data_IF_207437172809
#
_entry.id   IF_207437172809
#
_cell.length_a   1.000
_cell.length_b   1.000
_cell.length_c   1.000
_cell.angle_alpha   90.00
_cell.angle_beta   90.00
_cell.angle_gamma   90.00
#
_symmetry.space_group_name_H-M   'P 1'
#
loop_
_entity.id
_entity.type
_entity.pdbx_description
1 polymer ?
#
# COMPACT_ATOMS: atom_id res chain seq x y z
N UNK A 1 -32.37 0.35 -16.74
CA UNK A 1 -34.23 0.88 -17.54
C UNK A 1 -35.29 0.18 -17.19
N UNK A 2 -35.35 -0.87 -16.86
CA UNK A 2 -36.21 -2.33 -16.84
C UNK A 2 -37.16 -1.68 -15.42
N UNK A 3 -36.21 -1.29 -14.39
CA UNK A 3 -36.62 -1.10 -12.91
C UNK A 3 -37.22 0.16 -12.75
N UNK A 4 -37.74 0.80 -13.67
CA UNK A 4 -38.40 2.55 -13.58
C UNK A 4 -40.07 2.32 -13.92
N UNK A 5 -40.22 1.12 -14.10
CA UNK A 5 -41.43 0.94 -14.51
C UNK A 5 -42.84 0.24 -14.15
N UNK A 6 -42.29 -1.02 -12.83
CA UNK A 6 -43.49 -1.29 -12.43
C UNK A 6 -43.23 -1.91 -10.86
N UNK A 7 -44.28 -1.41 -9.89
CA UNK A 7 -44.99 -2.05 -8.78
C UNK A 7 -43.64 -1.95 -7.44
N UNK A 8 -44.23 -1.02 -6.52
CA UNK A 8 -43.13 -0.26 -5.44
C UNK A 8 -42.98 -1.42 -4.54
N UNK A 9 -44.15 -2.27 -4.08
CA UNK A 9 -44.18 -3.76 -3.46
C UNK A 9 -42.34 -4.72 -3.46
N UNK A 10 -42.18 -4.71 -4.84
CA UNK A 10 -41.06 -5.72 -5.44
C UNK A 10 -40.19 -5.40 -5.28
N UNK A 11 -39.80 -3.43 -5.60
CA UNK A 11 -38.72 -2.58 -5.50
C UNK A 11 -38.43 -3.07 -3.39
N UNK A 12 -39.36 -2.89 -2.75
CA UNK A 12 -38.98 -2.48 -1.66
C UNK A 12 -38.89 -4.03 -0.54
N UNK A 13 -39.03 -4.81 -1.92
CA UNK A 13 -38.94 -6.57 -0.74
C UNK A 13 -37.26 -6.63 -0.99
N UNK A 14 -36.91 -6.43 -2.52
CA UNK A 14 -35.58 -6.92 -2.75
C UNK A 14 -34.80 -6.37 -2.40
N UNK A 15 -34.99 -4.48 -2.41
CA UNK A 15 -33.64 -3.36 -2.27
C UNK A 15 -33.56 -3.12 -0.17
N UNK A 16 -34.04 -4.28 0.30
CA UNK A 16 -33.49 -3.85 1.90
C UNK A 16 -32.10 -4.43 2.22
N UNK A 17 -31.38 -3.43 2.65
CA UNK A 17 -29.54 -4.28 3.29
C UNK A 17 -30.06 -5.06 4.31
N UNK A 18 -31.12 -5.17 5.12
CA UNK A 18 -31.16 -5.96 6.13
C UNK A 18 -32.91 -6.55 6.15
N UNK A 19 -32.89 -8.17 5.53
CA UNK A 19 -33.88 -8.43 5.37
C UNK A 19 -34.38 -9.64 6.66
N UNK A 20 -35.48 -9.86 6.88
CA UNK A 20 -36.06 -10.97 7.39
C UNK A 20 -36.95 -11.52 6.68
N UNK A 21 -36.58 -12.83 6.48
CA UNK A 21 -37.75 -13.67 5.67
C UNK A 21 -37.67 -15.23 5.87
N UNK A 22 -38.48 -15.83 5.86
CA UNK A 22 -38.57 -17.33 5.72
C UNK A 22 -37.58 -17.92 5.20
N UNK A 23 -36.61 -18.95 5.62
CA UNK A 23 -35.60 -19.45 4.98
C UNK A 23 -35.86 -20.59 3.60
N UNK A 24 -37.16 -20.96 3.78
CA UNK A 24 -37.65 -21.41 2.28
C UNK A 24 -37.74 -20.34 1.25
N UNK A 25 -37.52 -18.96 1.25
CA UNK A 25 -37.31 -18.67 0.02
C UNK A 25 -35.98 -18.11 -0.84
N UNK A 26 -34.77 -19.00 -0.11
CA UNK A 26 -33.52 -19.47 0.05
C UNK A 26 -33.81 -20.77 -0.84
N UNK A 27 -34.42 -21.38 -1.16
CA UNK A 27 -35.01 -23.00 -1.64
C UNK A 27 -35.05 -22.65 -3.03
N UNK A 28 -34.86 -23.24 -3.75
CA UNK A 28 -35.03 -23.73 -5.55
C UNK A 28 -36.36 -23.44 -6.14
N UNK A 29 -36.67 -23.30 -6.97
CA UNK A 29 -38.21 -23.21 -7.88
C UNK A 29 -38.83 -24.33 -7.51
N UNK A 30 -38.46 -26.02 -6.75
CA UNK A 30 -39.37 -27.05 -6.81
C UNK A 30 -40.06 -26.64 -5.67
N UNK A 31 -39.24 -25.98 -4.78
CA UNK A 31 -40.10 -25.48 -3.32
C UNK A 31 -41.42 -24.75 -3.73
N UNK A 32 -42.90 -24.77 -3.73
CA UNK A 32 -44.21 -24.63 -3.75
C UNK A 32 -43.97 -23.11 -3.48
N UNK A 33 -43.11 -22.30 -2.43
CA UNK A 33 -43.30 -20.79 -2.30
C UNK A 33 -43.07 -20.40 -3.35
N UNK A 34 -42.37 -20.57 -4.77
CA UNK A 34 -41.36 -19.43 -5.30
C UNK A 34 -43.04 -20.07 -6.84
N UNK A 35 -43.39 -21.20 -7.05
CA UNK A 35 -44.12 -21.03 -8.03
C UNK A 35 -45.46 -20.88 -7.34
N UNK A 36 -46.20 -20.06 -6.32
CA UNK A 36 -47.12 -19.28 -6.29
C UNK A 36 -46.99 -17.61 -6.71
N UNK A 37 -45.79 -17.52 -5.83
CA UNK A 37 -45.38 -16.10 -6.61
C UNK A 37 -45.34 -16.31 -7.97
N UNK A 38 -44.39 -16.80 -8.92
CA UNK A 38 -44.50 -16.95 -10.16
C UNK A 38 -45.93 -16.22 -11.13
N UNK A 39 -47.34 -17.00 -10.99
CA UNK A 39 -48.25 -17.37 -11.25
C UNK A 39 -49.14 -15.39 -11.89
N UNK A 40 -48.54 -14.54 -11.07
CA UNK A 40 -49.14 -13.46 -10.85
C UNK A 40 -47.58 -12.38 -12.09
N UNK A 41 -47.18 -12.87 -12.28
CA UNK A 41 -45.80 -12.23 -12.92
C UNK A 41 -45.37 -12.63 -14.16
N UNK A 42 -45.63 -11.36 -15.33
CA UNK A 42 -44.94 -11.42 -16.47
C UNK A 42 -43.85 -12.41 -16.56
N UNK A 43 -43.57 -12.71 -18.50
CA UNK A 43 -42.77 -13.49 -18.61
C UNK A 43 -41.25 -12.61 -18.78
N UNK A 44 -40.74 -11.24 -18.36
CA UNK A 44 -39.92 -11.02 -18.19
C UNK A 44 -39.41 -10.38 -16.70
N UNK A 45 -40.78 -10.45 -15.80
CA UNK A 45 -40.45 -10.38 -14.45
C UNK A 45 -40.13 -12.11 -13.91
N UNK A 46 -40.64 -13.13 -14.26
CA UNK A 46 -40.52 -14.24 -14.01
C UNK A 46 -39.07 -14.69 -14.76
N UNK A 47 -38.74 -13.98 -15.84
CA UNK A 47 -36.80 -14.60 -15.82
C UNK A 47 -36.32 -14.02 -15.06
N UNK A 48 -36.33 -12.54 -14.72
CA UNK A 48 -35.40 -12.15 -13.97
C UNK A 48 -35.33 -12.40 -12.41
N UNK A 49 -36.71 -12.85 -11.99
CA UNK A 49 -36.90 -13.27 -10.85
C UNK A 49 -36.68 -14.38 -10.71
N UNK A 50 -36.30 -15.31 -11.62
CA UNK A 50 -35.59 -17.02 -11.28
C UNK A 50 -34.08 -16.99 -11.33
N UNK A 51 -33.49 -15.46 -12.21
CA UNK A 51 -31.86 -15.48 -12.29
C UNK A 51 -32.12 -14.91 -10.43
N UNK A 52 -32.26 -14.37 -10.19
CA UNK A 52 -32.71 -13.82 -8.89
C UNK A 52 -32.70 -15.00 -8.12
N UNK A 53 -33.80 -15.95 -7.92
CA UNK A 53 -33.58 -17.38 -7.26
C UNK A 53 -32.18 -17.81 -7.23
N UNK A 54 -31.99 -18.63 -8.49
CA UNK A 54 -30.94 -19.46 -8.72
C UNK A 54 -29.44 -18.57 -8.08
N UNK A 55 -29.30 -17.41 -8.25
CA UNK A 55 -28.29 -16.55 -7.55
C UNK A 55 -28.37 -16.75 -6.09
N UNK A 56 -29.19 -16.77 -5.16
CA UNK A 56 -29.79 -16.87 -3.84
C UNK A 56 -29.86 -18.38 -3.52
N UNK A 57 -30.17 -19.56 -3.96
CA UNK A 57 -30.19 -20.94 -3.91
C UNK A 57 -29.26 -21.31 -2.77
N UNK A 58 -27.90 -20.80 -3.04
CA UNK A 58 -26.71 -21.55 -1.60
C UNK A 58 -27.39 -21.17 -0.65
N UNK A 59 -28.10 -19.98 -0.20
CA UNK A 59 -28.11 -19.55 1.00
C UNK A 59 -29.02 -20.42 1.79
N UNK A 60 -29.58 -21.74 0.87
CA UNK A 60 -30.24 -22.78 1.60
C UNK A 60 -29.61 -23.88 2.59
N UNK A 61 -28.05 -23.41 2.15
CA UNK A 61 -26.78 -24.60 2.68
C UNK A 61 -26.12 -23.96 4.16
N UNK A 62 -26.76 -22.84 4.56
CA UNK A 62 -26.20 -21.88 5.33
C UNK A 62 -27.06 -22.37 6.59
N UNK A 63 -25.70 -22.85 7.87
CA UNK A 63 -27.14 -23.46 8.90
C UNK A 63 -28.46 -22.64 9.97
N UNK A 64 -27.90 -21.63 9.47
CA UNK A 64 -29.39 -20.56 10.17
C UNK A 64 -30.57 -21.04 9.10
N UNK A 65 -30.32 -20.78 7.83
CA UNK A 65 -31.39 -21.20 6.85
C UNK A 65 -31.47 -22.22 6.30
N UNK A 66 -31.21 -23.27 7.02
CA UNK A 66 -32.06 -24.69 6.85
C UNK A 66 -32.98 -25.09 7.76
N UNK A 67 -33.51 -24.40 8.82
CA UNK A 67 -34.83 -24.56 9.37
C UNK A 67 -35.41 -24.07 9.73
N UNK A 68 -36.31 -23.80 7.93
CA UNK A 68 -37.49 -23.05 7.76
C UNK A 68 -37.80 -21.58 8.55
N UNK A 69 -37.11 -21.41 9.47
CA UNK A 69 -37.50 -20.16 10.67
C UNK A 69 -37.23 -18.67 9.47
N UNK A 70 -37.66 -17.83 10.35
CA UNK A 70 -37.06 -16.50 9.59
C UNK A 70 -35.71 -15.99 10.30
N UNK A 71 -35.18 -15.89 9.02
CA UNK A 71 -33.75 -15.77 9.33
C UNK A 71 -33.44 -13.88 9.13
N UNK A 72 -33.11 -13.16 10.12
CA UNK A 72 -32.80 -11.43 9.86
C UNK A 72 -31.09 -11.96 9.58
N UNK A 73 -30.89 -11.35 8.55
CA UNK A 73 -29.21 -11.43 7.47
C UNK A 73 -29.21 -10.08 6.89
N UNK A 74 -27.84 -9.67 6.44
CA UNK A 74 -27.40 -8.76 5.46
C UNK A 74 -27.88 -9.24 4.09
N UNK A 75 -28.83 -8.65 3.37
CA UNK A 75 -28.73 -9.04 1.59
C UNK A 75 -27.90 -9.24 1.07
N UNK A 76 -26.89 -10.16 0.56
CA UNK A 76 -25.93 -10.63 0.27
C UNK A 76 -25.48 -9.66 -0.90
N UNK A 77 -26.04 -9.50 -1.99
CA UNK A 77 -26.37 -8.89 -3.31
C UNK A 77 -26.18 -7.65 -2.87
N UNK A 78 -27.08 -6.55 -2.25
CA UNK A 78 -27.15 -5.33 -1.61
C UNK A 78 -26.24 -4.92 -0.90
N UNK A 79 -25.55 -6.06 0.42
CA UNK A 79 -24.63 -5.48 0.86
C UNK A 79 -23.61 -5.58 0.29
N UNK A 80 -22.90 -6.21 -0.73
CA UNK A 80 -21.68 -7.12 -1.48
C UNK A 80 -21.72 -5.20 -2.69
N UNK A 81 -22.68 -5.04 -2.74
CA UNK A 81 -22.81 -3.58 -3.40
C UNK A 81 -22.69 -2.37 -3.09
N UNK A 82 -23.33 -2.44 -1.46
CA UNK A 82 -22.97 -0.86 -1.00
C UNK A 82 -21.91 -1.31 -0.10
N UNK A 83 -20.97 -2.62 0.21
CA UNK A 83 -19.26 -2.47 0.65
C UNK A 83 -18.40 -2.39 -0.71
N UNK A 84 -18.83 -2.69 -2.21
CA UNK A 84 -18.20 -2.67 -2.98
C UNK A 84 -18.29 -1.74 -3.88
N UNK A 85 -18.72 -0.20 -3.44
CA UNK A 85 -18.37 1.17 -4.74
C UNK A 85 -16.72 1.15 -4.55
N UNK A 86 -16.79 1.70 -5.51
CA UNK A 86 -14.92 1.93 -5.79
C UNK A 86 -14.44 2.93 -4.95
N UNK A 87 -13.66 2.33 -4.25
CA UNK A 87 -12.82 3.48 -3.46
C UNK A 87 -12.39 4.43 -4.24
N UNK A 88 -13.12 5.74 -3.55
CA UNK A 88 -12.96 7.06 -4.26
C UNK A 88 -11.39 7.43 -3.81
N UNK A 89 -10.47 7.55 -4.79
CA UNK A 89 -9.06 7.77 -4.63
C UNK A 89 -8.86 9.51 -3.86
N UNK A 90 -9.20 9.19 -2.28
CA UNK A 90 -9.63 10.53 -1.45
C UNK A 90 -8.00 11.44 -1.46
N UNK A 91 -6.67 10.54 -1.45
CA UNK A 91 -5.45 11.30 -1.96
C UNK A 91 -4.78 10.85 -3.01
N UNK A 92 -3.99 11.62 -3.62
CA UNK A 92 -3.22 11.66 -5.02
C UNK A 92 -1.81 11.82 -4.55
N UNK A 93 -1.04 11.19 -5.48
CA UNK A 93 0.56 11.99 -5.39
C UNK A 93 0.77 13.24 -5.82
N UNK A 94 1.31 14.36 -5.05
CA UNK A 94 1.79 15.88 -5.46
C UNK A 94 2.43 15.69 -6.94
N UNK A 95 2.87 14.45 -7.70
CA UNK A 95 3.53 14.82 -8.80
C UNK A 95 2.60 13.55 -9.44
N UNK A 96 2.34 14.38 -11.18
CA UNK A 96 1.88 13.06 -12.24
C UNK A 96 3.33 12.48 -12.65
N UNK A 97 4.72 12.41 -11.92
CA UNK A 97 5.13 11.39 -12.33
C UNK A 97 5.74 11.05 -11.56
N UNK A 98 7.01 9.73 -10.73
CA UNK A 98 7.16 9.35 -10.08
C UNK A 98 8.46 10.63 -10.19
N UNK A 99 9.05 10.23 -8.48
CA UNK A 99 10.08 11.37 -8.59
C UNK A 99 11.51 11.17 -8.92
N UNK A 100 12.45 11.83 -8.82
CA UNK A 100 13.75 11.33 -9.09
C UNK A 100 14.61 10.39 -8.59
N UNK A 101 13.92 10.82 -7.03
CA UNK A 101 14.69 9.87 -6.16
C UNK A 101 13.44 9.13 -5.57
N UNK A 102 12.70 8.45 -6.65
CA UNK A 102 11.90 7.07 -6.31
C UNK A 102 13.35 5.61 -6.16
N UNK A 103 12.52 4.78 -5.67
CA UNK A 103 13.24 3.73 -5.67
C UNK A 103 13.83 3.23 -6.89
N UNK A 104 13.63 3.35 -8.29
CA UNK A 104 13.85 3.13 -9.66
C UNK A 104 14.48 4.39 -10.20
N UNK A 105 14.43 5.58 -9.01
CA UNK A 105 15.17 6.75 -10.19
C UNK A 105 16.41 7.26 -9.97
N UNK A 106 16.96 8.01 -10.48
CA UNK A 106 18.77 8.06 -10.94
C UNK A 106 18.89 8.64 -9.77
N UNK A 107 17.94 8.99 -8.47
CA UNK A 107 18.74 9.94 -6.94
C UNK A 107 17.90 8.67 -6.02
N UNK A 108 18.10 7.28 -6.67
CA UNK A 108 17.74 6.47 -5.29
C UNK A 108 18.28 6.41 -4.23
N UNK A 109 19.44 6.56 -4.71
CA UNK A 109 20.57 6.90 -3.12
C UNK A 109 19.82 8.11 -2.12
N UNK A 110 18.75 8.82 -2.64
CA UNK A 110 18.34 9.72 -1.81
C UNK A 110 16.79 9.18 -1.75
N UNK A 111 16.46 8.33 -1.11
CA UNK A 111 14.84 7.59 -1.47
C UNK A 111 13.87 8.22 -0.37
N UNK A 112 12.99 9.23 -1.38
CA UNK A 112 12.06 9.83 -0.66
C UNK A 112 11.08 8.74 0.45
N UNK A 113 11.29 7.46 0.33
CA UNK A 113 10.45 6.93 1.04
C UNK A 113 11.02 6.21 2.00
N UNK A 114 12.00 6.61 2.59
CA UNK A 114 13.11 5.33 3.09
C UNK A 114 12.60 5.79 4.49
N UNK A 115 13.19 4.75 5.50
CA UNK A 115 12.71 4.56 6.64
C UNK A 115 13.56 5.46 7.64
N UNK A 116 13.04 5.80 8.82
CA UNK A 116 13.65 6.69 9.86
C UNK A 116 14.51 6.20 10.44
N UNK A 117 14.85 5.15 10.69
CA UNK A 117 15.92 4.06 10.90
C UNK A 117 16.99 3.53 10.07
N UNK A 118 16.92 4.22 9.15
CA UNK A 118 17.81 3.76 8.21
C UNK A 118 19.17 5.08 8.30
N UNK A 119 19.87 4.52 9.19
CA UNK A 119 21.28 5.05 9.19
C UNK A 119 22.35 5.85 7.51
N UNK A 120 21.72 5.25 6.47
CA UNK A 120 22.57 5.92 5.64
C UNK A 120 20.84 6.71 4.60
N UNK A 121 20.04 7.10 5.85
CA UNK A 121 18.83 7.69 4.93
C UNK A 121 19.02 8.78 4.35
N UNK A 122 18.70 9.38 3.74
CA UNK A 122 18.84 10.27 2.50
C UNK A 122 18.50 11.96 3.81
N UNK A 123 19.07 12.80 3.47
CA UNK A 123 18.34 14.09 3.50
C UNK A 123 17.36 14.54 3.11
N UNK A 124 16.81 14.00 2.13
CA UNK A 124 15.28 14.09 1.74
C UNK A 124 14.16 13.58 3.04
N UNK A 125 14.46 13.02 4.00
CA UNK A 125 13.72 12.58 4.39
C UNK A 125 13.41 13.29 5.90
N UNK A 126 12.35 12.92 6.34
CA UNK A 126 11.47 13.23 7.64
C UNK A 126 12.72 13.41 8.75
N UNK A 127 13.05 14.18 9.70
CA UNK A 127 13.32 14.19 11.00
C UNK A 127 14.68 13.85 11.07
N UNK A 128 15.72 14.28 9.61
CA UNK A 128 17.36 14.36 9.86
C UNK A 128 18.06 15.37 10.11
N UNK A 129 18.97 15.12 10.96
CA UNK A 129 19.49 16.16 11.49
C UNK A 129 20.16 17.04 10.60
N UNK A 130 19.60 18.44 10.81
CA UNK A 130 20.18 19.64 9.89
C UNK A 130 21.20 20.78 10.87
N UNK A 131 21.92 21.40 10.23
CA UNK A 131 22.68 22.61 10.68
C UNK A 131 23.28 21.95 11.93
N UNK A 132 24.07 20.59 11.78
CA UNK A 132 25.01 20.19 12.72
C UNK A 132 24.20 19.58 14.03
N UNK A 133 23.05 19.67 13.85
CA UNK A 133 21.95 18.64 14.99
C UNK A 133 21.02 19.93 15.27
N UNK A 134 21.23 21.09 15.36
CA UNK A 134 20.20 22.12 15.69
C UNK A 134 18.91 22.26 15.28
N UNK A 135 18.70 21.63 13.95
CA UNK A 135 17.11 21.30 14.04
C UNK A 135 17.32 20.35 12.78
N UNK A 136 15.74 19.71 12.72
CA UNK A 136 15.28 18.43 12.43
C UNK A 136 15.04 18.72 10.82
N UNK A 137 14.71 18.21 10.20
CA UNK A 137 14.03 17.77 8.51
C UNK A 137 12.82 18.37 8.80
N UNK A 138 11.91 19.34 7.97
CA UNK A 138 10.28 19.01 8.03
C UNK A 138 9.35 18.33 7.40
N UNK A 139 10.08 17.61 6.86
CA UNK A 139 9.60 17.56 5.44
C UNK A 139 9.83 15.76 5.23
N UNK A 140 9.15 15.60 3.82
CA UNK A 140 10.01 14.49 2.75
C UNK A 140 10.32 15.56 1.47
N UNK A 141 11.56 15.45 0.53
CA UNK A 141 11.57 16.30 -0.13
C UNK A 141 11.74 15.10 -1.38
N UNK A 142 10.83 15.50 -2.80
CA UNK A 142 10.25 14.75 -3.68
C UNK A 142 11.62 15.56 -4.59
N UNK A 143 12.44 14.89 -5.07
CA UNK A 143 13.28 15.06 -6.36
C UNK A 143 12.45 15.11 -7.70
N UNK A 144 13.00 16.31 -8.81
CA UNK A 144 11.96 16.31 -9.69
C UNK A 144 13.30 16.72 -10.88
N UNK A 145 12.55 16.56 -12.08
CA UNK A 145 12.91 17.74 -13.41
C UNK A 145 12.56 18.89 -12.80
N UNK A 146 13.77 20.53 -13.62
CA UNK A 146 13.00 21.56 -13.65
C UNK A 146 11.71 21.67 -13.99
N UNK A 147 10.66 22.85 -13.16
CA UNK A 147 9.66 23.35 -13.51
C UNK A 147 8.67 21.69 -13.08
N UNK A 148 8.82 20.86 -12.86
CA UNK A 148 7.95 19.52 -12.86
C UNK A 148 6.34 20.31 -12.30
N UNK A 149 5.19 20.05 -13.05
CA UNK A 149 3.97 20.38 -12.08
C UNK A 149 3.88 19.30 -10.87
N UNK A 150 2.73 20.65 -10.00
CA UNK A 150 2.86 20.07 -8.86
C UNK A 150 1.33 19.89 -8.80
N UNK A 151 0.64 19.28 -8.11
CA UNK A 151 -0.72 18.87 -8.17
C UNK A 151 -1.58 18.96 -6.82
N UNK A 152 -2.49 19.55 -6.12
CA UNK A 152 -3.65 19.30 -5.10
C UNK A 152 -3.46 18.09 -5.21
N UNK A 153 -3.29 17.34 -3.48
CA UNK A 153 -3.33 15.72 -3.17
C UNK A 153 -4.51 15.37 -2.70
N UNK A 154 -5.77 16.62 -2.64
CA UNK A 154 -7.29 16.27 -2.56
C UNK A 154 -7.72 17.35 -2.91
N UNK A 155 -8.95 17.55 -2.46
CA UNK A 155 -9.78 18.95 -2.74
C UNK A 155 -9.21 19.53 -1.60
N UNK A 156 -9.69 21.25 -1.41
CA UNK A 156 -9.23 22.20 -0.37
C UNK A 156 -9.31 23.43 -0.52
N UNK A 157 -8.54 24.32 0.41
CA UNK A 157 -8.83 25.49 0.56
C UNK A 157 -7.44 26.43 0.70
N UNK A 158 -6.69 26.98 -0.78
CA UNK A 158 -5.58 27.76 -0.12
C UNK A 158 -5.58 28.59 0.90
N UNK A 159 -4.45 28.29 1.73
CA UNK A 159 -4.60 29.22 2.91
C UNK A 159 -3.56 30.25 3.07
N UNK A 160 -2.80 29.93 2.65
CA UNK A 160 -1.43 30.86 2.74
C UNK A 160 -0.66 30.55 1.67
N UNK A 161 -0.18 31.61 0.91
CA UNK A 161 1.10 31.44 -0.19
C UNK A 161 2.13 32.81 0.64
N UNK A 162 3.33 32.02 0.34
CA UNK A 162 4.39 33.22 1.37
C UNK A 162 5.80 32.87 0.62
N UNK A 163 6.54 33.65 0.25
CA UNK A 163 7.88 34.00 0.42
C UNK A 163 8.63 32.41 0.89
N UNK A 164 9.60 31.72 0.55
CA UNK A 164 9.85 30.35 1.17
C UNK A 164 11.45 30.25 1.17
N UNK A 165 12.06 29.29 0.93
CA UNK A 165 13.64 29.03 0.78
C UNK A 165 14.16 29.42 -0.39
N UNK A 166 15.77 30.00 -0.51
CA UNK A 166 16.54 30.60 -1.36
C UNK A 166 15.59 30.98 -2.84
N UNK A 167 14.42 31.78 -2.51
CA UNK A 167 13.91 32.50 -3.52
C UNK A 167 13.02 31.66 -4.18
N UNK A 168 12.33 30.52 -3.63
CA UNK A 168 11.23 30.04 -4.19
C UNK A 168 9.89 30.59 -2.87
N UNK A 169 9.26 30.15 -3.42
CA UNK A 169 7.73 30.15 -2.37
C UNK A 169 6.98 29.11 -1.94
N UNK A 170 5.99 28.87 -0.80
CA UNK A 170 5.38 27.76 -0.69
C UNK A 170 3.69 28.16 -0.63
N UNK A 171 3.11 26.91 -1.03
CA UNK A 171 1.54 27.11 -1.32
C UNK A 171 1.15 25.98 0.21
N UNK A 172 0.11 26.62 1.22
CA UNK A 172 -0.30 25.31 2.02
C UNK A 172 -1.74 25.96 1.47
N UNK A 173 -2.29 24.14 1.90
CA UNK A 173 -3.37 23.66 1.63
C UNK A 173 -4.06 23.13 2.73
N UNK A 174 -5.39 23.71 3.22
CA UNK A 174 -6.06 22.83 4.02
C UNK A 174 -6.94 21.94 3.36
N UNK A 175 -7.20 20.46 3.20
CA UNK A 175 -7.99 19.48 2.62
C UNK A 175 -8.80 19.00 3.47
N UNK A 176 -9.44 18.74 2.52
CA UNK A 176 -10.53 17.97 3.31
C UNK A 176 -11.48 16.99 2.12
N UNK A 177 -11.33 15.73 2.51
CA UNK A 177 -11.30 13.95 1.37
C UNK A 177 -12.76 14.17 1.95
N UNK A 178 -13.35 13.38 1.70
CA UNK A 178 -14.86 13.22 1.20
C UNK A 178 -15.09 11.70 2.52
N UNK A 179 -14.16 10.89 2.58
CA UNK A 179 -13.65 10.07 3.95
C UNK A 179 -13.86 11.05 5.45
N UNK A 180 -13.74 12.47 5.19
CA UNK A 180 -14.39 13.20 6.32
C UNK A 180 -12.63 13.42 6.84
N UNK A 181 -11.50 13.41 6.47
CA UNK A 181 -10.35 13.43 6.92
C UNK A 181 -10.01 15.01 6.90
N UNK A 182 -9.27 15.53 7.63
CA UNK A 182 -8.90 17.29 7.83
C UNK A 182 -7.11 17.37 7.92
N UNK A 183 -6.73 18.03 7.19
CA UNK A 183 -5.54 18.30 7.57
C UNK A 183 -4.56 19.40 6.49
N UNK A 184 -3.45 19.98 6.82
CA UNK A 184 -2.93 21.02 5.85
C UNK A 184 -1.82 20.64 5.43
N UNK A 185 -1.52 20.62 3.82
CA UNK A 185 -0.03 20.69 3.27
C UNK A 185 0.65 21.92 2.81
N UNK A 186 1.65 21.63 3.13
CA UNK A 186 2.75 22.71 2.72
C UNK A 186 3.29 22.24 1.83
N UNK A 187 3.38 22.75 0.14
CA UNK A 187 3.97 22.70 -0.58
C UNK A 187 4.92 24.02 -1.22
N UNK A 188 6.10 23.14 -0.15
CA UNK A 188 7.48 24.33 -0.10
C UNK A 188 8.49 24.13 -1.80
N UNK A 189 9.10 24.90 -1.96
CA UNK A 189 10.20 25.23 -3.18
C UNK A 189 9.46 24.98 -4.86
N UNK A 190 7.88 26.03 -4.31
CA UNK A 190 7.64 26.07 -5.57
C UNK A 190 7.88 27.58 -6.47
N UNK A 191 8.04 27.42 -7.40
CA UNK A 191 8.26 28.44 -8.56
C UNK A 191 7.37 29.76 -8.22
N UNK A 192 7.27 30.76 -7.77
CA UNK A 192 6.24 31.91 -7.87
C UNK A 192 5.47 32.44 -8.95
N UNK A 193 6.35 32.36 -10.11
CA UNK A 193 5.30 32.57 -11.66
C UNK A 193 4.95 32.01 -12.01
N UNK A 194 4.92 30.36 -11.50
CA UNK A 194 3.97 29.07 -11.56
C UNK A 194 2.85 29.57 -11.14
N UNK A 195 2.38 29.54 -9.91
CA UNK A 195 1.33 30.11 -8.99
C UNK A 195 0.14 30.08 -9.62
N UNK A 196 -0.78 29.16 -9.54
CA UNK A 196 -2.22 29.70 -10.37
C UNK A 196 -3.10 30.02 -9.86
N UNK A 197 -3.19 29.97 -8.62
CA UNK A 197 -4.29 30.04 -7.38
C UNK A 197 -3.69 31.11 -6.48
N UNK A 198 -5.13 32.20 -5.70
CA UNK A 198 -5.32 32.90 -4.44
C UNK A 198 -5.20 32.39 -3.25
N UNK A 199 -5.51 33.14 -2.09
CA UNK A 199 -5.32 33.06 -0.79
C UNK A 199 -7.08 32.93 -1.05
N UNK A 200 -7.54 32.04 -0.39
CA UNK A 200 -9.03 31.80 0.33
C UNK A 200 -9.83 31.18 -1.46
N UNK A 201 -8.75 30.49 -2.24
CA UNK A 201 -9.76 29.80 -3.39
C UNK A 201 -9.77 28.23 -3.48
N UNK A 202 -10.96 27.95 -3.92
CA UNK A 202 -11.06 26.19 -3.64
C UNK A 202 -10.10 25.86 -4.77
N UNK A 203 -9.61 24.86 -4.46
CA UNK A 203 -8.69 23.90 -5.56
C UNK A 203 -9.74 22.57 -5.57
N UNK A 204 -9.32 21.34 -6.57
CA UNK A 204 -10.15 20.33 -6.67
C UNK A 204 -8.30 19.40 -6.48
N UNK A 205 -8.72 18.10 -6.47
CA UNK A 205 -7.49 17.05 -6.39
C UNK A 205 -7.11 16.68 -7.79
N UNK A 206 -5.88 16.87 -8.05
CA UNK A 206 -5.44 17.00 -9.12
C UNK A 206 -5.01 18.48 -10.05
N UNK A 207 -5.88 18.99 -9.78
CA UNK A 207 -5.46 20.22 -10.15
C UNK A 207 -3.91 20.63 -10.04
N UNK A 208 -3.43 21.35 -11.07
CA UNK A 208 -1.86 21.98 -10.93
C UNK A 208 -1.93 23.30 -10.13
N UNK A 209 -1.31 23.33 -8.95
CA UNK A 209 -1.55 24.87 -8.53
C UNK A 209 -0.13 24.94 -8.34
N UNK A 210 1.25 24.80 -9.10
CA UNK A 210 2.38 25.27 -9.00
C UNK A 210 3.29 24.21 -9.97
N UNK A 211 4.34 25.18 -10.12
CA UNK A 211 5.72 23.68 -10.62
C UNK A 211 6.72 24.26 -9.71
N UNK A 212 7.73 23.20 -9.59
CA UNK A 212 8.67 23.04 -8.30
C UNK A 212 9.48 24.05 -9.10
N UNK A 213 10.42 25.07 -7.81
CA UNK A 213 11.16 26.21 -8.32
C UNK A 213 12.65 25.83 -8.43
N UNK A 214 13.16 27.00 -8.80
CA UNK A 214 14.51 26.87 -8.77
C UNK A 214 14.63 27.44 -7.10
N UNK A 215 15.69 26.39 -6.78
CA UNK A 215 16.51 27.29 -5.27
C UNK A 215 17.92 28.25 -6.01
N UNK A 216 17.94 29.08 -5.82
CA UNK A 216 19.19 30.21 -5.71
C UNK A 216 19.09 31.04 -3.99
N UNK A 217 20.56 31.25 -3.39
CA UNK A 217 20.86 31.33 -2.26
C UNK A 217 20.57 32.78 -2.68
N UNK A 218 20.13 34.14 -2.13
CA UNK A 218 20.48 35.15 -2.84
C UNK A 218 21.45 36.02 -2.36
N UNK A 219 21.90 35.77 -1.38
CA UNK A 219 23.99 36.03 -0.94
C UNK A 219 24.74 35.57 -1.88
N UNK A 220 24.90 34.15 -2.25
CA UNK A 220 26.26 33.79 -2.80
C UNK A 220 25.74 33.51 -4.29
N UNK A 221 24.22 33.31 -4.41
CA UNK A 221 24.31 33.26 -6.18
C UNK A 221 24.09 31.84 -6.24
N UNK A 222 24.10 30.91 -5.55
CA UNK A 222 24.24 29.65 -5.77
C UNK A 222 23.60 28.70 -5.58
N UNK A 223 23.49 27.75 -6.54
CA UNK A 223 22.72 26.68 -5.97
C UNK A 223 22.59 25.34 -4.66
N UNK A 224 21.71 25.57 -3.67
CA UNK A 224 22.14 24.26 -2.58
C UNK A 224 22.82 23.46 -2.67
N UNK A 225 23.99 22.89 -2.47
CA UNK A 225 24.70 21.46 -2.87
C UNK A 225 23.79 20.52 -2.19
N UNK A 226 22.85 20.29 -2.82
CA UNK A 226 21.80 18.99 -2.46
C UNK A 226 22.70 17.58 -3.10
N UNK A 227 22.21 17.77 -4.04
CA UNK A 227 22.78 16.48 -4.69
C UNK A 227 24.39 16.90 -4.89
N UNK A 228 25.45 16.36 -5.17
CA UNK A 228 26.71 17.35 -5.42
C UNK A 228 27.11 17.13 -6.63
N UNK A 229 27.45 18.20 -7.09
CA UNK A 229 27.67 18.54 -8.68
C UNK A 229 25.93 18.70 -9.64
N UNK A 230 25.29 18.46 -9.34
CA UNK A 230 23.95 18.98 -9.47
C UNK A 230 22.57 19.93 -9.56
N UNK A 231 22.41 20.55 -10.21
CA UNK A 231 21.14 21.22 -10.00
C UNK A 231 19.97 20.48 -9.48
N UNK A 232 19.34 20.70 -8.27
CA UNK A 232 18.05 19.34 -8.56
C UNK A 232 16.91 20.60 -7.87
N UNK A 233 15.97 20.41 -8.56
CA UNK A 233 14.60 21.03 -8.73
C UNK A 233 13.78 19.57 -7.20
N UNK A 234 13.07 20.38 -6.63
CA UNK A 234 12.29 19.43 -5.73
C UNK A 234 11.21 20.06 -4.86
N UNK A 235 9.94 19.12 -4.47
CA UNK A 235 8.93 19.57 -3.99
C UNK A 235 9.34 19.60 -2.19
N UNK A 236 9.38 19.99 -1.10
CA UNK A 236 9.56 20.00 -0.15
C UNK A 236 7.97 20.17 0.60
N UNK A 237 7.64 18.69 0.80
CA UNK A 237 6.41 18.52 1.26
C UNK A 237 6.35 18.39 2.97
N UNK A 238 5.77 19.12 3.31
CA UNK A 238 4.88 19.00 4.94
C UNK A 238 3.79 19.00 5.56
N UNK A 239 3.61 17.92 6.43
CA UNK A 239 2.29 17.43 6.63
C UNK A 239 1.79 17.85 8.11
N UNK A 240 0.77 18.56 7.90
CA UNK A 240 0.08 18.64 9.31
C UNK A 240 -1.71 18.12 9.48
N UNK A 241 -1.64 17.46 10.77
CA UNK A 241 -3.14 16.70 10.98
C UNK A 241 -4.02 17.77 10.92
N UNK A 242 -3.65 18.61 11.73
CA UNK A 242 -4.68 19.88 12.01
C UNK A 242 -5.59 19.52 12.78
N UNK A 243 -6.26 20.54 13.40
CA UNK A 243 -7.92 20.64 13.63
C UNK A 243 -8.34 21.84 12.80
N UNK A 244 -9.92 22.08 12.68
CA UNK A 244 -10.42 23.38 12.23
C UNK A 244 -9.91 24.29 13.03
N UNK A 245 -9.57 24.50 14.22
CA UNK A 245 -9.12 25.66 15.06
C UNK A 245 -7.43 26.35 14.92
N UNK A 246 -7.03 25.60 14.06
CA UNK A 246 -5.76 26.28 14.33
C UNK A 246 -4.90 26.46 13.03
N UNK A 247 -4.05 27.77 12.77
CA UNK A 247 -4.12 28.38 11.95
C UNK A 247 -3.48 27.76 10.81
N UNK A 248 -3.53 28.05 9.07
CA UNK A 248 -1.98 27.63 8.79
C UNK A 248 -0.56 27.72 9.33
N UNK A 249 -0.38 26.97 8.68
CA UNK A 249 1.43 26.55 9.60
C UNK A 249 1.91 27.94 8.89
N UNK A 250 2.37 28.91 9.33
CA UNK A 250 3.29 30.65 8.92
C UNK A 250 4.95 30.02 9.07
N UNK A 251 5.40 31.06 8.33
CA UNK A 251 7.17 31.00 8.06
C UNK A 251 7.68 32.64 9.42
N UNK A 252 6.95 32.81 10.43
CA UNK A 252 7.23 33.91 11.12
C UNK A 252 8.62 33.58 12.06
N UNK A 253 9.66 34.35 11.50
CA UNK A 253 10.51 34.37 12.13
C UNK A 253 11.21 34.81 13.84
N UNK A 254 10.24 34.73 14.23
CA UNK A 254 10.14 35.07 16.00
C UNK A 254 10.46 34.04 17.10
N UNK A 255 10.87 33.59 17.42
CA UNK A 255 11.34 32.59 18.86
C UNK A 255 10.45 32.94 19.61
N UNK A 256 9.43 31.91 20.63
CA UNK A 256 9.90 30.42 20.40
C UNK A 256 8.46 29.67 19.48
N UNK A 257 8.25 30.11 18.80
CA UNK A 257 7.63 29.35 17.49
C UNK A 257 8.67 28.83 16.36
N UNK A 258 9.06 27.51 16.61
CA UNK A 258 8.71 26.18 16.34
C UNK A 258 7.76 26.36 15.35
N UNK A 259 8.45 25.10 14.33
CA UNK A 259 6.98 24.21 14.00
C UNK A 259 6.04 24.07 14.65
N UNK A 260 4.88 24.63 14.26
CA UNK A 260 3.67 23.79 14.74
C UNK A 260 3.83 22.80 15.23
N UNK A 261 3.43 22.05 16.44
CA UNK A 261 3.95 21.12 17.35
C UNK A 261 3.08 19.89 16.95
N UNK A 262 1.75 19.80 15.68
CA UNK A 262 1.65 19.05 15.20
C UNK A 262 2.36 18.60 13.69
N UNK A 263 3.45 19.19 13.54
CA UNK A 263 4.21 18.67 12.06
C UNK A 263 4.34 17.02 12.44
N UNK A 264 3.51 16.24 11.30
CA UNK A 264 4.42 15.16 11.29
C UNK A 264 4.68 14.38 9.79
N UNK A 265 5.36 13.49 10.04
CA UNK A 265 6.08 12.90 8.61
C UNK A 265 5.19 12.42 8.21
N UNK A 266 5.25 13.16 6.85
CA UNK A 266 3.48 12.74 5.65
C UNK A 266 4.13 11.88 5.16
N UNK A 267 4.80 10.77 5.16
CA UNK A 267 5.18 8.96 4.92
C UNK A 267 3.82 8.58 4.33
N UNK A 268 2.94 8.88 5.23
CA UNK A 268 1.17 8.32 4.64
C UNK A 268 1.03 8.46 4.08
N UNK A 269 0.68 10.03 4.43
CA UNK A 269 -0.09 10.39 2.67
C UNK A 269 0.70 10.11 1.62
N UNK A 270 1.71 10.49 1.56
CA UNK A 270 2.35 10.20 0.32
C UNK A 270 2.79 8.73 -0.36
N UNK A 271 2.15 7.56 0.79
CA UNK A 271 2.21 6.44 0.18
C UNK A 271 0.98 6.18 -0.12
N UNK A 272 0.00 6.88 0.40
CA UNK A 272 -1.85 6.77 0.58
C UNK A 272 -1.55 7.49 -1.16
N UNK A 273 -1.02 8.44 -1.64
CA UNK A 273 -0.71 9.50 -3.20
C UNK A 273 -0.26 8.42 -4.02
N UNK A 274 0.77 7.69 -3.53
CA UNK A 274 1.45 7.17 -4.47
C UNK A 274 1.28 6.38 -5.05
N UNK A 275 0.22 5.30 -4.22
CA UNK A 275 -0.59 4.13 -4.44
C UNK A 275 -1.56 4.49 -5.52
N UNK A 276 -2.56 5.39 -5.43
CA UNK A 276 -3.38 6.19 -5.93
C UNK A 276 -2.96 6.50 -7.38
N UNK A 277 -1.53 7.32 -7.41
CA UNK A 277 -1.46 7.60 -8.56
C UNK A 277 -0.97 6.83 -9.91
N UNK A 278 0.16 5.80 -8.86
CA UNK A 278 1.38 5.67 -9.96
C UNK A 278 0.95 3.87 -9.62
N UNK A 279 0.42 3.44 -8.64
CA UNK A 279 0.14 1.61 -8.38
C UNK A 279 -1.39 1.35 -8.72
N UNK A 280 -1.77 1.07 -10.37
CA UNK A 280 -2.78 1.17 -10.67
C UNK A 280 -3.90 0.09 -9.94
N UNK A 281 -5.31 0.86 -9.59
CA UNK A 281 -6.57 0.31 -9.53
C UNK A 281 -6.56 -1.32 -10.55
N UNK A 282 -5.86 -1.63 -11.08
CA UNK A 282 -6.15 -3.05 -11.53
C UNK A 282 -6.15 -3.89 -11.21
N UNK A 283 -5.80 -4.13 -9.42
CA UNK A 283 -5.91 -4.83 -8.57
C UNK A 283 -7.65 -5.00 -7.99
N UNK A 284 -8.53 -4.54 -8.00
CA UNK A 284 -9.92 -4.11 -7.98
C UNK A 284 -10.64 -5.50 -9.02
N UNK A 285 -9.90 -5.72 -10.41
CA UNK A 285 -10.45 -6.36 -11.03
C UNK A 285 -9.37 -7.57 -11.84
N UNK A 286 -8.12 -7.51 -10.91
CA UNK A 286 -7.78 -9.34 -10.91
C UNK A 286 -8.97 -10.16 -9.94
N UNK A 287 -9.31 -11.42 -10.54
CA UNK A 287 -9.08 -12.56 -10.10
C UNK A 287 -8.20 -12.94 -9.66
N UNK A 288 -8.25 -13.89 -8.69
CA UNK A 288 -6.78 -14.31 -8.35
C UNK A 288 -6.64 -14.94 -9.48
N UNK A 289 -5.37 -15.58 -10.06
CA UNK A 289 -5.14 -15.94 -11.19
C UNK A 289 -4.22 -17.73 -10.52
N UNK A 290 -4.59 -18.58 -11.58
CA UNK A 290 -4.18 -20.22 -11.32
C UNK A 290 -2.28 -19.57 -10.62
N UNK A 291 -2.57 -20.29 -10.01
CA UNK A 291 -0.79 -20.46 -9.33
C UNK A 291 0.58 -20.87 -10.27
N UNK A 292 -0.17 -21.77 -11.09
CA UNK A 292 1.23 -22.14 -12.06
C UNK A 292 1.48 -20.83 -13.20
N UNK A 293 0.65 -19.85 -13.20
CA UNK A 293 0.90 -18.51 -13.92
C UNK A 293 1.70 -17.45 -13.06
N UNK A 294 1.64 -17.56 -11.98
CA UNK A 294 2.38 -16.32 -10.83
C UNK A 294 3.54 -16.53 -11.03
N UNK A 295 4.69 -15.73 -10.74
CA UNK A 295 5.94 -15.77 -10.42
C UNK A 295 6.26 -14.38 -9.48
N UNK A 296 7.43 -14.24 -8.60
CA UNK A 296 7.63 -13.54 -7.97
C UNK A 296 8.00 -12.05 -8.59
N UNK A 297 7.27 -11.12 -8.16
CA UNK A 297 7.22 -9.74 -8.84
C UNK A 297 8.64 -9.08 -8.13
N UNK A 298 8.81 -8.04 -8.68
CA UNK A 298 9.57 -7.09 -8.49
C UNK A 298 9.99 -6.97 -6.98
N UNK A 299 8.56 -5.94 -6.80
CA UNK A 299 8.46 -5.58 -5.34
C UNK A 299 8.30 -7.10 -4.74
N UNK A 300 7.73 -8.12 -4.57
CA UNK A 300 7.86 -9.27 -3.69
C UNK A 300 9.47 -9.51 -3.76
N UNK A 301 10.22 -9.57 -4.48
CA UNK A 301 12.05 -9.57 -4.66
C UNK A 301 12.48 -8.75 -4.30
N UNK A 302 12.43 -7.40 -3.57
CA UNK A 302 12.75 -5.90 -2.83
C UNK A 302 12.29 -6.47 -1.67
N UNK A 303 11.26 -7.20 -1.35
CA UNK A 303 10.49 -7.10 -0.03
C UNK A 303 10.99 -8.15 0.97
N UNK A 304 11.19 -8.70 0.09
CA UNK A 304 12.15 -10.15 0.80
C UNK A 304 13.80 -10.14 0.92
N UNK A 305 14.62 -9.15 0.15
CA UNK A 305 16.13 -8.88 -0.19
C UNK A 305 15.74 -8.14 1.00
N UNK A 306 14.82 -7.00 1.79
CA UNK A 306 14.92 -6.03 2.60
C UNK A 306 14.78 -6.55 4.31
N UNK A 307 14.29 -7.89 4.26
CA UNK A 307 14.28 -8.49 5.17
C UNK A 307 15.05 -9.29 5.65
N UNK A 308 16.03 -10.16 4.52
CA UNK A 308 17.26 -10.82 4.48
C UNK A 308 18.49 -9.89 4.73
N UNK A 309 18.34 -8.73 4.27
CA UNK A 309 19.50 -7.85 4.20
C UNK A 309 20.77 -8.36 3.75
N UNK A 310 21.76 -7.53 2.77
CA UNK A 310 23.10 -7.98 2.30
C UNK A 310 24.30 -8.06 2.95
N UNK A 311 25.04 -9.01 2.38
CA UNK A 311 26.08 -9.31 3.19
C UNK A 311 27.45 -9.39 2.44
N UNK A 312 28.57 -8.39 1.89
CA UNK A 312 29.56 -9.44 0.67
C UNK A 312 30.31 -9.97 1.03
N UNK A 313 30.62 -9.73 2.66
CA UNK A 313 31.23 -11.08 3.17
C UNK A 313 30.30 -12.20 3.68
N UNK A 314 30.91 -13.61 3.84
CA UNK A 314 30.37 -14.30 4.63
C UNK A 314 30.53 -14.37 5.86
N UNK A 315 29.28 -14.86 6.56
CA UNK A 315 29.60 -14.37 8.24
C UNK A 315 28.32 -15.54 8.96
N UNK A 316 28.58 -15.93 10.21
CA UNK A 316 27.95 -16.93 10.31
C UNK A 316 26.61 -16.52 10.74
N UNK A 317 25.44 -17.07 10.66
CA UNK A 317 23.84 -16.77 10.58
C UNK A 317 23.20 -16.79 12.21
N UNK A 318 22.17 -16.99 12.32
CA UNK A 318 21.38 -16.93 13.92
C UNK A 318 21.82 -18.31 14.01
N UNK A 319 21.70 -19.50 13.14
CA UNK A 319 21.89 -21.33 13.99
C UNK A 319 23.17 -21.50 13.45
N UNK A 320 24.74 -20.25 13.62
CA UNK A 320 25.87 -20.46 13.59
C UNK A 320 26.52 -20.94 12.06
N UNK A 321 25.45 -20.92 11.15
CA UNK A 321 26.13 -21.78 9.72
C UNK A 321 26.51 -20.68 8.94
N UNK A 322 27.45 -20.90 8.49
CA UNK A 322 28.55 -20.29 7.23
C UNK A 322 27.53 -19.87 6.17
N UNK A 323 26.96 -18.35 6.12
CA UNK A 323 26.57 -17.73 4.68
C UNK A 323 26.85 -16.51 4.64
N UNK A 324 26.30 -16.38 3.30
CA UNK A 324 26.96 -15.06 2.57
C UNK A 324 25.41 -14.16 1.26
N UNK A 325 26.09 -13.04 1.45
CA UNK A 325 24.73 -12.31 0.28
C UNK A 325 23.38 -11.84 1.45
N UNK A 326 22.64 -12.45 0.65
CA UNK A 326 21.05 -12.74 0.68
C UNK A 326 20.74 -13.61 2.09
N UNK A 327 21.31 -13.97 2.89
CA UNK A 327 21.27 -15.54 3.86
C UNK A 327 21.43 -16.95 2.49
N UNK A 328 22.27 -16.36 1.71
CA UNK A 328 22.87 -18.01 1.03
C UNK A 328 23.96 -18.42 2.05
N UNK A 329 23.48 -19.71 2.42
CA UNK A 329 24.02 -20.93 3.18
C UNK A 329 25.19 -21.44 2.19
N UNK A 330 26.86 -21.53 2.31
CA UNK A 330 27.94 -21.92 2.05
C UNK A 330 27.96 -23.55 2.26
N UNK A 331 27.34 -23.97 3.86
CA UNK A 331 28.26 -24.68 4.47
C UNK A 331 27.37 -24.70 5.95
N UNK A 332 27.13 -25.99 6.76
CA UNK A 332 27.05 -26.08 7.94
C UNK A 332 27.46 -26.38 9.17
N UNK A 333 28.29 -25.72 8.85
CA UNK A 333 29.59 -24.93 9.89
C UNK A 333 29.73 -23.93 9.85
N UNK A 334 30.90 -22.98 11.39
CA UNK A 334 30.83 -22.06 11.38
C UNK A 334 31.79 -21.68 10.12
N UNK A 335 32.19 -20.39 9.57
CA UNK A 335 32.94 -19.91 8.48
C UNK A 335 34.45 -20.03 8.83
N UNK A 336 34.77 -19.79 10.24
CA UNK A 336 36.13 -20.45 10.65
C UNK A 336 36.62 -22.03 10.68
N UNK A 337 35.86 -23.08 10.41
CA UNK A 337 35.83 -24.33 10.36
C UNK A 337 35.78 -24.93 9.01
N UNK A 338 35.97 -23.73 8.28
CA UNK A 338 35.72 -24.65 6.65
C UNK A 338 36.73 -23.75 5.77
N UNK A 339 37.49 -24.14 4.40
CA UNK A 339 37.87 -23.05 3.60
C UNK A 339 36.14 -22.87 2.55
N UNK A 340 36.27 -21.28 2.32
CA UNK A 340 35.77 -20.74 1.93
C UNK A 340 36.05 -21.20 0.18
N UNK A 341 34.61 -21.46 -0.44
CA UNK A 341 35.07 -21.26 -2.23
C UNK A 341 35.49 -20.38 -2.93
N UNK A 342 35.99 -20.52 -3.60
CA UNK A 342 36.99 -19.84 -4.60
C UNK A 342 35.96 -17.88 -4.57
N UNK A 343 34.97 -18.52 -5.24
CA UNK A 343 33.92 -17.71 -5.96
C UNK A 343 33.12 -16.78 -4.14
N UNK A 344 33.80 -17.20 -3.40
CA UNK A 344 33.01 -16.42 -1.99
C UNK A 344 34.30 -15.82 -0.82
N UNK A 345 35.67 -16.76 -1.40
CA UNK A 345 36.73 -16.23 -0.67
C UNK A 345 37.46 -14.88 -0.27
N UNK A 346 36.76 -14.04 -1.36
CA UNK A 346 36.47 -12.37 -1.57
C UNK A 346 35.53 -11.86 -1.53
N UNK A 347 34.76 -12.15 -0.76
CA UNK A 347 33.41 -11.59 -0.71
C UNK A 347 32.62 -11.20 -2.40
N UNK A 348 31.26 -11.17 -2.16
CA UNK A 348 30.12 -10.69 -3.47
C UNK A 348 29.91 -9.75 -3.88
N UNK A 349 29.75 -9.15 -5.02
CA UNK A 349 29.07 -8.43 -5.27
C UNK A 349 27.27 -8.35 -5.33
N UNK A 350 26.92 -7.02 -5.55
CA UNK A 350 24.96 -7.16 -5.31
C UNK A 350 25.05 -7.87 -6.74
N UNK A 351 25.47 -8.07 -7.30
CA UNK A 351 25.23 -9.27 -8.74
C UNK A 351 25.24 -10.37 -8.48
N UNK A 352 25.89 -10.26 -7.75
CA UNK A 352 26.52 -12.30 -7.51
C UNK A 352 25.76 -12.33 -6.59
N UNK A 353 25.31 -11.39 -5.24
CA UNK A 353 23.82 -11.63 -4.52
C UNK A 353 22.40 -11.83 -4.99
N UNK A 354 22.12 -11.09 -6.27
CA UNK A 354 21.03 -11.09 -6.67
C UNK A 354 20.64 -12.60 -7.33
N UNK A 355 22.26 -13.07 -8.31
CA UNK A 355 22.48 -14.42 -8.79
C UNK A 355 22.22 -15.51 -7.41
N UNK A 356 22.76 -15.70 -6.67
CA UNK A 356 22.40 -16.62 -5.85
C UNK A 356 20.63 -16.63 -4.99
N UNK A 357 20.51 -15.30 -4.68
CA UNK A 357 19.26 -14.93 -4.34
C UNK A 357 17.87 -15.64 -5.94
N UNK A 358 17.93 -15.04 -7.00
CA UNK A 358 17.41 -15.86 -7.75
C UNK A 358 17.15 -17.27 -7.77
N UNK A 359 18.64 -17.95 -7.97
CA UNK A 359 18.44 -19.70 -7.85
C UNK A 359 17.79 -20.44 -6.50
N UNK A 360 18.00 -19.58 -5.77
CA UNK A 360 17.46 -20.06 -4.50
C UNK A 360 15.84 -19.69 -4.41
N UNK A 361 15.60 -18.74 -4.99
CA UNK A 361 14.11 -18.32 -5.11
C UNK A 361 13.11 -19.50 -5.78
N UNK A 362 13.99 -19.90 -6.78
CA UNK A 362 13.36 -20.83 -7.81
C UNK A 362 13.13 -21.68 -6.98
N UNK A 363 13.33 -22.82 -5.62
CA UNK A 363 12.97 -23.91 -5.31
C UNK A 363 11.87 -23.24 -4.44
N UNK A 364 11.41 -22.16 -4.17
CA UNK A 364 10.58 -21.98 -3.35
C UNK A 364 9.32 -21.83 -4.23
N UNK A 365 9.26 -21.27 -5.20
CA UNK A 365 8.05 -21.19 -6.21
C UNK A 365 7.90 -22.55 -6.32
N UNK A 366 8.39 -23.27 -6.90
CA UNK A 366 8.53 -24.53 -7.32
C UNK A 366 7.49 -25.39 -6.15
N UNK A 367 8.07 -25.05 -4.98
CA UNK A 367 7.37 -25.86 -3.96
C UNK A 367 5.93 -25.32 -3.52
N UNK A 368 6.03 -24.04 -3.78
CA UNK A 368 5.17 -23.05 -3.12
C UNK A 368 3.64 -23.74 -4.27
N UNK A 369 4.02 -24.14 -5.86
CA UNK A 369 3.33 -24.11 -6.69
C UNK A 369 2.69 -25.79 -6.68
N UNK A 370 3.56 -26.54 -5.91
CA UNK A 370 3.25 -27.68 -5.22
C UNK A 370 2.48 -28.08 -4.34
N UNK A 371 2.12 -27.19 -3.42
CA UNK A 371 1.75 -27.15 -2.16
C UNK A 371 0.22 -26.55 -2.06
N UNK A 372 0.42 -25.43 -3.03
CA UNK A 372 -1.16 -25.20 -2.78
C UNK A 372 -1.66 -24.61 -4.55
N UNK A 373 -3.36 -25.19 -4.52
CA UNK A 373 -3.91 -25.52 -5.65
C UNK A 373 -4.73 -24.33 -6.15
N UNK A 374 -5.12 -23.33 -4.92
CA UNK A 374 -6.09 -22.44 -5.34
C UNK A 374 -5.55 -21.18 -5.79
N UNK A 375 -6.26 -20.24 -6.62
CA UNK A 375 -6.05 -19.28 -7.30
C UNK A 375 -5.37 -18.28 -6.34
N UNK A 376 -4.02 -17.29 -6.43
CA UNK A 376 -4.06 -16.21 -5.48
C UNK A 376 -3.72 -15.11 -6.66
N UNK A 377 -3.76 -14.25 -5.72
CA UNK A 377 -3.08 -12.98 -6.29
C UNK A 377 -1.86 -12.47 -6.74
N UNK A 378 -1.38 -12.35 -7.06
CA UNK A 378 0.30 -11.79 -7.47
C UNK A 378 0.99 -11.42 -5.45
N UNK A 379 0.43 -10.71 -5.31
CA UNK A 379 0.60 -10.20 -3.45
C UNK A 379 0.64 -11.12 -2.72
N UNK A 380 0.13 -11.85 -2.90
CA UNK A 380 -0.61 -13.34 -1.86
C UNK A 380 0.50 -14.44 -2.04
N UNK A 381 0.71 -14.56 -3.26
CA UNK A 381 2.10 -15.13 -3.91
C UNK A 381 2.98 -14.75 -3.38
N UNK A 382 3.69 -13.12 -3.34
CA UNK A 382 4.99 -12.71 -2.80
C UNK A 382 4.98 -12.77 -1.16
N UNK A 383 3.93 -12.79 -0.79
CA UNK A 383 4.13 -12.75 1.02
C UNK A 383 4.43 -14.36 1.02
N UNK A 384 3.43 -15.60 0.55
CA UNK A 384 4.15 -17.01 0.99
C UNK A 384 4.85 -17.04 0.54
N UNK A 385 5.96 -16.93 -0.87
CA UNK A 385 7.04 -17.04 -0.92
C UNK A 385 7.82 -15.99 -0.43
N UNK A 386 7.90 -14.88 0.68
CA UNK A 386 8.45 -14.40 1.42
C UNK A 386 8.71 -14.79 2.63
N UNK A 387 7.62 -15.69 3.16
CA UNK A 387 7.63 -16.31 4.08
C UNK A 387 7.97 -17.76 4.16
N UNK A 388 8.23 -18.51 3.08
CA UNK A 388 8.87 -19.79 2.59
C UNK A 388 10.65 -19.00 2.32
N UNK A 389 10.64 -18.45 2.00
CA UNK A 389 12.10 -17.88 1.87
C UNK A 389 12.69 -18.47 3.49
N UNK A 390 12.21 -17.50 4.29
CA UNK A 390 12.86 -17.18 6.05
C UNK A 390 12.16 -18.40 6.36
N UNK A 391 10.76 -19.29 6.13
CA UNK A 391 11.03 -20.94 7.03
C UNK A 391 11.74 -21.92 6.78
N UNK A 392 11.64 -22.25 5.39
CA UNK A 392 12.53 -22.87 4.08
C UNK A 392 11.46 -24.29 3.45
N UNK A 393 10.15 -24.63 4.08
CA UNK A 393 9.35 -25.31 3.65
C UNK A 393 8.21 -25.50 3.77
N UNK A 394 7.55 -25.58 3.61
CA UNK A 394 5.84 -25.32 3.50
C UNK A 394 5.18 -26.52 4.53
N UNK A 395 6.01 -27.94 4.42
CA UNK A 395 5.95 -28.60 5.10
C UNK A 395 5.72 -28.44 7.03
N UNK A 396 6.78 -27.08 7.38
CA UNK A 396 6.39 -26.28 8.80
C UNK A 396 4.96 -25.23 8.96
N UNK A 397 4.34 -25.30 8.07
CA UNK A 397 3.02 -24.53 8.03
C UNK A 397 1.99 -25.27 7.62
N UNK A 398 1.38 -26.56 7.84
CA UNK A 398 0.13 -27.77 7.41
C UNK A 398 -0.97 -27.01 7.20
N UNK A 399 -1.23 -25.76 8.50
CA UNK A 399 -2.68 -25.09 8.80
C UNK A 399 -2.49 -24.18 7.41
N UNK A 400 -1.39 -23.27 7.14
CA UNK A 400 -1.74 -22.21 6.39
C UNK A 400 -1.88 -23.23 4.86
N UNK A 401 -1.11 -24.17 4.89
CA UNK A 401 -1.74 -24.92 3.20
C UNK A 401 -2.80 -25.27 3.12
N UNK A 402 -3.11 -26.49 4.50
CA UNK A 402 -4.86 -26.76 4.33
C UNK A 402 -5.71 -25.60 4.05
N UNK A 403 -5.39 -24.70 4.79
CA UNK A 403 -6.13 -23.13 4.66
C UNK A 403 -6.22 -22.82 3.14
N UNK A 404 -5.28 -22.40 2.83
CA UNK A 404 -4.74 -21.92 1.17
C UNK A 404 -5.94 -22.89 0.23
N UNK A 405 -5.57 -23.72 0.13
CA UNK A 405 -6.42 -25.41 -0.26
C UNK A 405 -7.54 -25.48 -0.24
N UNK A 406 -8.29 -24.66 0.89
CA UNK A 406 -9.63 -24.58 1.15
C UNK A 406 -10.11 -23.29 0.29
N UNK A 407 -9.70 -22.32 -0.27
CA UNK A 407 -9.86 -21.26 -0.63
C UNK A 407 -10.26 -20.08 0.68
N UNK A 408 -9.36 -20.46 2.17
CA UNK A 408 -9.94 -19.80 3.23
C UNK A 408 -8.52 -18.77 3.65
N UNK A 409 -8.94 -17.87 2.65
CA UNK A 409 -7.65 -16.53 2.70
C UNK A 409 -7.48 -15.93 3.85
N UNK A 410 -8.36 -15.46 4.74
CA UNK A 410 -8.61 -14.54 5.59
C UNK A 410 -7.71 -15.70 6.93
N UNK A 411 -8.48 -17.04 6.61
CA UNK A 411 -8.12 -18.07 7.91
C UNK A 411 -6.54 -18.46 7.99
N UNK A 412 -6.04 -18.20 6.22
CA UNK A 412 -4.53 -18.68 6.13
C UNK A 412 -3.83 -17.44 6.51
N UNK A 413 -3.95 -16.32 6.22
CA UNK A 413 -3.55 -15.16 6.71
C UNK A 413 -3.42 -14.80 8.13
N UNK A 414 -3.91 -15.45 9.12
CA UNK A 414 -4.01 -15.68 10.75
C UNK A 414 -2.64 -16.60 10.78
N UNK A 415 -2.58 -17.55 10.21
CA UNK A 415 -1.81 -18.86 10.22
C UNK A 415 -0.12 -17.72 10.19
N UNK A 416 0.06 -17.39 9.47
CA UNK A 416 1.32 -15.98 9.31
C UNK A 416 1.11 -16.16 11.24
N UNK A 417 0.92 -15.92 11.74
CA UNK A 417 0.82 -15.31 13.36
C UNK A 417 1.25 -16.67 14.71
N UNK A 418 1.09 -17.43 13.69
CA UNK A 418 2.07 -18.50 14.22
C UNK A 418 3.32 -19.00 14.04
N UNK A 419 3.78 -18.88 13.10
CA UNK A 419 4.88 -18.96 12.86
C UNK A 419 5.75 -17.60 13.15
N UNK A 420 6.19 -17.67 14.25
CA UNK A 420 6.64 -16.74 15.17
C UNK A 420 8.20 -17.13 15.90
N UNK A 421 8.22 -18.89 15.69
CA UNK A 421 9.21 -19.48 16.22
C UNK A 421 9.33 -19.07 17.91
N UNK A 422 7.73 -19.65 18.63
CA UNK A 422 8.06 -19.18 20.00
C UNK A 422 7.77 -17.75 20.57
N UNK A 423 7.85 -16.86 19.12
CA UNK A 423 7.16 -15.14 19.72
C UNK A 423 8.75 -14.53 19.36
N UNK A 424 9.32 -14.86 19.14
CA UNK A 424 10.81 -13.99 18.59
C UNK A 424 10.53 -12.85 18.14
N UNK A 425 10.87 -11.52 18.67
CA UNK A 425 10.40 -10.81 18.25
C UNK A 425 10.25 -9.92 16.44
N UNK A 426 11.73 -10.28 16.37
CA UNK A 426 12.24 -10.15 14.73
C UNK A 426 10.94 -10.82 13.92
N UNK A 427 10.49 -12.36 14.11
CA UNK A 427 10.09 -13.27 13.54
C UNK A 427 8.34 -12.45 13.71
N UNK A 428 8.01 -12.16 14.66
CA UNK A 428 6.82 -11.26 14.93
C UNK A 428 6.49 -9.99 14.21
N UNK A 429 7.29 -9.50 14.48
CA UNK A 429 7.27 -8.22 13.08
C UNK A 429 7.22 -9.04 11.79
N UNK A 430 8.06 -9.67 11.58
CA UNK A 430 8.27 -9.71 9.83
C UNK A 430 7.05 -10.82 9.26
N UNK A 431 6.28 -11.69 10.19
CA UNK A 431 5.01 -12.41 10.00
C UNK A 431 3.93 -11.42 10.18
N UNK A 432 3.66 -10.03 10.51
CA UNK A 432 2.51 -9.45 10.93
C UNK A 432 2.90 -8.65 9.32
N UNK A 433 3.87 -8.22 8.64
CA UNK A 433 3.78 -7.45 7.31
C UNK A 433 4.12 -8.36 6.27
N UNK A 434 4.16 -9.71 6.42
CA UNK A 434 3.55 -10.53 5.11
C UNK A 434 2.16 -10.79 5.36
N UNK A 435 1.62 -11.24 6.38
CA UNK A 435 0.28 -10.85 6.70
C UNK A 435 -0.41 -9.67 6.38
N UNK A 436 0.07 -8.48 6.35
CA UNK A 436 -0.19 -7.56 5.68
C UNK A 436 -0.12 -7.41 4.17
N UNK A 437 1.03 -7.47 4.03
CA UNK A 437 0.82 -7.83 2.34
C UNK A 437 0.13 -8.62 1.90
N UNK A 438 -0.14 -9.85 2.45
CA UNK A 438 -0.87 -10.95 1.91
C UNK A 438 -2.53 -10.39 1.33
N UNK A 439 -3.19 -9.50 2.91
CA UNK A 439 -4.41 -9.35 3.08
C UNK A 439 -4.39 -8.13 2.15
N UNK A 440 -3.55 -7.11 1.77
CA UNK A 440 -3.97 -5.44 1.35
C UNK A 440 -2.92 -5.17 0.33
N UNK A 441 -2.08 -5.61 -0.35
CA UNK A 441 -1.08 -5.67 -1.00
C UNK A 441 -0.04 -4.39 -0.99
N UNK A 442 -0.12 -3.98 -0.07
CA UNK A 442 1.07 -3.20 0.45
C UNK A 442 2.48 -3.73 1.18
N UNK A 443 3.25 -2.72 0.42
CA UNK A 443 4.85 -3.54 0.46
C UNK A 443 4.97 -2.39 1.35
N UNK A 444 4.96 -3.03 2.79
CA UNK A 444 5.91 -1.92 3.81
C UNK A 444 7.11 -2.32 4.24
N UNK A 445 8.05 -1.86 3.96
CA UNK A 445 9.51 -1.76 3.80
C UNK A 445 10.05 -1.47 5.38
N UNK A 446 9.30 -1.22 6.49
CA UNK A 446 9.72 -0.37 7.72
C UNK A 446 9.99 -2.09 8.59
N UNK A 447 11.23 -1.39 9.29
CA UNK A 447 12.02 -3.21 10.17
C UNK A 447 11.18 -2.76 11.50
#
# INVERSE_FOLDING_TARGET
QALAVRDPLVKNVVNRLVVKHHSEWSKGRSTGRWEGFYQDLDPLAVKYCEKWQADLEWMSRVPPFDKDEAVWHFHPVVFLDAIGQKRNKEIIFPFKVKPKNDIEGVWKRYYWAASLTDSNASQAIFGRNRSRGNRKHAARDLYSEPLTEIVAVSNGIVRSISHYYFGTWQITIEHTTNDGRHFYIRYGEVDPQSIVFGNGEKVQQGTVIAKTGLMIDPSTRRHPNIIPGQVVYMLHFEYYPGNETLPPPNNIPTPPFQRRNDLQDPIDILREGYNNTFCNENNDTESRSAISELTVSDMGKAFIKEWESFRSTAYNDSEGFCSIGYGHLIARARCEDISLPEEFRNGITNSKADELFESRLSNYIKELKASVSTDLYQYEFDALISLLFNMGRMSKAPQLTLKLNQANYEGAANEFLDITNGGVSGLVTRRQKERNLFLTGAYDFSR
#
